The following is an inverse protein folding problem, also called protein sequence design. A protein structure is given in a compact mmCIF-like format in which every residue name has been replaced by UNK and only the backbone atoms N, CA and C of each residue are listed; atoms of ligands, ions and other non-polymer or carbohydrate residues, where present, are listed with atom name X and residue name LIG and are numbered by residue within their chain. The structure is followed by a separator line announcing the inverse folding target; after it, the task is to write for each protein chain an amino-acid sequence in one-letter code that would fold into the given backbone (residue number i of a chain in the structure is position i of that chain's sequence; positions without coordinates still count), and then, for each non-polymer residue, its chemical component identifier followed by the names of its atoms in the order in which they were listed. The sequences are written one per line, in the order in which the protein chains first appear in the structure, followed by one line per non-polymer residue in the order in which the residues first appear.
data_IF_943159197974
#
_entry.id   IF_943159197974
#
_cell.length_a   1.000
_cell.length_b   1.000
_cell.length_c   1.000
_cell.angle_alpha   90.00
_cell.angle_beta   90.00
_cell.angle_gamma   90.00
#
_symmetry.space_group_name_H-M   'P 1'
#
loop_
_entity.id
_entity.type
_entity.pdbx_description
1 polymer ?
#
# COMPACT_ATOMS: atom_id res chain seq x y z
N UNK A 1 -14.18 16.85 -31.76
CA UNK A 1 -12.93 16.79 -31.26
C UNK A 1 -13.46 17.02 -29.53
N UNK A 2 -13.45 16.03 -28.89
CA UNK A 2 -13.37 16.10 -27.93
C UNK A 2 -12.29 16.87 -26.60
N UNK A 3 -13.12 17.75 -26.42
CA UNK A 3 -11.68 18.41 -24.63
C UNK A 3 -11.83 17.50 -24.08
N UNK A 4 -10.45 18.16 -23.20
CA UNK A 4 -10.17 17.22 -21.93
C UNK A 4 -11.54 17.83 -20.99
N UNK A 5 -12.01 18.90 -20.30
CA UNK A 5 -13.18 18.65 -20.14
C UNK A 5 -14.36 17.83 -20.52
N UNK A 6 -14.73 17.59 -21.89
CA UNK A 6 -15.71 16.58 -22.28
C UNK A 6 -15.65 15.34 -21.71
N UNK A 7 -14.04 14.69 -21.83
CA UNK A 7 -13.70 13.67 -21.52
C UNK A 7 -13.62 13.31 -19.86
N UNK A 8 -13.50 14.24 -19.16
CA UNK A 8 -13.82 14.51 -18.02
C UNK A 8 -15.51 14.08 -17.31
N UNK A 9 -16.04 14.72 -18.19
CA UNK A 9 -17.98 14.97 -17.75
C UNK A 9 -18.29 13.08 -18.45
N UNK A 10 -17.64 12.80 -18.97
CA UNK A 10 -18.07 11.49 -19.89
C UNK A 10 -17.18 10.62 -18.61
N UNK A 11 -16.16 10.85 -18.05
CA UNK A 11 -15.96 9.85 -17.34
C UNK A 11 -16.85 10.02 -15.60
N UNK A 12 -17.10 11.46 -15.82
CA UNK A 12 -18.11 11.02 -14.45
C UNK A 12 -19.35 10.72 -14.78
N UNK A 13 -19.88 11.26 -15.85
CA UNK A 13 -21.32 10.25 -16.67
C UNK A 13 -20.95 8.57 -16.31
N UNK A 14 -19.84 8.16 -16.67
CA UNK A 14 -19.92 6.69 -16.92
C UNK A 14 -19.94 5.71 -15.31
N UNK A 15 -19.06 6.84 -14.67
CA UNK A 15 -18.90 6.11 -13.27
C UNK A 15 -20.33 6.57 -12.20
N UNK A 16 -21.09 7.34 -12.63
CA UNK A 16 -21.73 7.91 -11.62
C UNK A 16 -23.34 6.31 -12.14
N UNK A 17 -23.05 6.25 -13.36
CA UNK A 17 -24.11 4.56 -13.72
C UNK A 17 -23.79 3.36 -12.53
N UNK A 18 -22.81 3.38 -12.27
CA UNK A 18 -22.23 2.26 -11.17
C UNK A 18 -23.31 1.96 -10.01
N UNK A 19 -23.79 1.48 -10.06
CA UNK A 19 -25.19 1.12 -8.84
C UNK A 19 -24.98 0.04 -7.68
N UNK A 20 -23.95 -0.73 -7.70
CA UNK A 20 -23.39 -1.24 -6.94
C UNK A 20 -22.33 -0.84 -6.15
N UNK A 21 -22.03 0.25 -5.54
CA UNK A 21 -21.05 0.41 -4.59
C UNK A 21 -21.55 -0.28 -3.04
N UNK A 22 -20.82 -0.91 -2.42
CA UNK A 22 -20.86 -1.41 -1.04
C UNK A 22 -21.86 0.14 -0.54
N UNK A 23 -22.37 -0.42 0.54
CA UNK A 23 -23.27 0.56 1.38
C UNK A 23 -22.03 1.03 2.76
N UNK A 24 -20.95 -0.17 3.16
CA UNK A 24 -20.11 0.18 3.96
C UNK A 24 -19.10 0.91 3.62
N UNK A 25 -18.85 1.39 2.52
CA UNK A 25 -17.88 2.25 2.01
C UNK A 25 -18.17 3.41 1.37
N UNK A 26 -19.29 3.57 1.72
CA UNK A 26 -20.32 4.74 0.79
C UNK A 26 -19.53 6.30 0.62
N UNK A 27 -18.30 6.29 1.83
CA UNK A 27 -18.18 7.57 1.97
C UNK A 27 -16.32 7.44 0.97
N UNK A 28 -16.37 6.93 0.66
CA UNK A 28 -14.67 6.50 -0.17
C UNK A 28 -15.39 6.33 -1.79
N UNK A 29 -16.48 5.88 -1.86
CA UNK A 29 -16.68 5.96 -3.40
C UNK A 29 -17.06 7.48 -3.94
N UNK A 30 -17.69 8.37 -3.01
CA UNK A 30 -17.25 9.74 -3.21
C UNK A 30 -16.19 10.58 -4.25
N UNK A 31 -16.13 11.30 -5.23
CA UNK A 31 -15.44 11.83 -5.68
C UNK A 31 -15.21 12.85 -5.57
N UNK A 32 -15.50 13.43 -4.17
CA UNK A 32 -14.97 14.84 -3.53
C UNK A 32 -14.01 14.53 -2.02
N UNK A 33 -14.31 13.25 -1.98
CA UNK A 33 -13.64 12.77 -0.49
C UNK A 33 -12.02 12.03 -0.74
N UNK A 34 -11.35 11.68 0.44
CA UNK A 34 -10.45 11.66 0.40
C UNK A 34 -9.87 10.61 -0.24
N UNK A 35 -8.44 10.76 -0.93
CA UNK A 35 -7.77 10.09 -1.99
C UNK A 35 -6.46 9.01 -1.56
N UNK A 36 -6.79 8.76 -0.18
CA UNK A 36 -6.11 7.53 0.70
C UNK A 36 -7.12 7.13 2.20
N UNK A 37 -7.56 5.96 1.57
CA UNK A 37 -8.63 5.51 2.70
C UNK A 37 -7.89 3.97 3.52
N UNK A 38 -7.63 3.64 4.52
CA UNK A 38 -7.12 3.01 5.28
C UNK A 38 -8.18 2.17 6.08
N UNK A 39 -8.62 0.99 6.02
CA UNK A 39 -9.35 0.30 6.92
C UNK A 39 -9.39 0.22 8.41
N UNK A 40 -8.25 0.07 8.77
CA UNK A 40 -7.86 -0.48 10.08
C UNK A 40 -6.89 0.81 10.60
N UNK A 41 -6.82 2.21 9.62
CA UNK A 41 -6.51 3.25 10.36
C UNK A 41 -7.85 4.45 10.92
N UNK A 42 -8.79 4.16 9.78
CA UNK A 42 -10.10 4.50 10.04
C UNK A 42 -11.00 3.86 11.20
N UNK A 43 -10.60 2.89 11.58
CA UNK A 43 -11.57 1.86 12.57
C UNK A 43 -10.68 2.17 13.92
N UNK A 44 -9.60 1.86 13.97
CA UNK A 44 -8.24 2.20 14.69
C UNK A 44 -8.15 0.82 15.49
N UNK A 45 -7.71 -0.54 13.98
CA UNK A 45 -8.10 -1.87 14.56
C UNK A 45 -6.91 -2.31 13.88
N UNK A 46 -6.60 -3.44 14.24
CA UNK A 46 -5.63 -4.41 13.82
C UNK A 46 -6.12 -5.06 12.72
N UNK A 47 -5.91 -5.34 11.67
CA UNK A 47 -6.72 -6.10 10.47
C UNK A 47 -5.39 -7.19 10.31
N UNK A 48 -5.84 -8.50 9.61
CA UNK A 48 -4.84 -9.49 9.12
C UNK A 48 -5.47 -10.39 8.43
N UNK A 49 -4.80 -10.57 7.22
CA UNK A 49 -5.14 -11.70 6.41
C UNK A 49 -4.44 -12.91 5.99
N UNK A 50 -4.76 -14.05 6.30
CA UNK A 50 -3.74 -14.98 5.80
C UNK A 50 -4.71 -16.13 4.15
N UNK A 51 -4.38 -16.30 3.67
CA UNK A 51 -4.75 -17.21 2.15
C UNK A 51 -5.10 -18.33 2.51
N UNK A 52 -4.00 -19.21 3.06
CA UNK A 52 -4.08 -20.22 3.35
C UNK A 52 -5.42 -20.74 4.02
N UNK A 53 -5.83 -21.94 2.59
CA UNK A 53 -7.48 -22.30 3.83
C UNK A 53 -8.56 -21.53 3.15
N UNK A 54 -8.35 -20.86 2.43
CA UNK A 54 -9.08 -19.41 1.86
C UNK A 54 -9.56 -19.84 0.59
N UNK A 55 -11.00 -19.56 0.37
CA UNK A 55 -11.62 -19.32 -1.30
C UNK A 55 -11.44 -17.95 -1.59
N UNK A 56 -10.34 -17.34 -1.11
CA UNK A 56 -10.66 -15.99 -0.73
C UNK A 56 -9.09 -15.31 -1.21
N UNK A 57 -9.02 -14.41 -2.45
CA UNK A 57 -7.94 -13.82 -2.83
C UNK A 57 -7.30 -12.62 -2.24
N UNK A 58 -6.12 -12.33 -1.94
CA UNK A 58 -5.85 -10.69 -1.38
C UNK A 58 -4.51 -10.20 -2.25
N UNK A 59 -5.76 -8.78 -3.14
CA UNK A 59 -5.17 -8.75 -4.38
C UNK A 59 -4.65 -6.71 -4.23
N UNK A 60 -3.70 -6.81 -4.85
CA UNK A 60 -3.24 -5.11 -4.86
C UNK A 60 -3.77 -4.62 -6.04
N UNK A 61 -4.84 -3.76 -6.41
CA UNK A 61 -4.75 -3.72 -7.83
C UNK A 61 -4.27 -2.07 -7.91
N UNK A 62 -3.33 -1.95 -9.35
CA UNK A 62 -3.35 -0.46 -9.53
C UNK A 62 -3.53 -0.37 -11.07
N UNK A 63 -3.42 0.81 -11.12
CA UNK A 63 -3.20 1.81 -12.65
C UNK A 63 -1.93 1.58 -13.24
N UNK A 64 -1.82 0.34 -14.12
CA UNK A 64 -0.76 0.73 -14.85
C UNK A 64 -0.43 2.15 -15.63
N UNK A 65 0.28 2.89 -15.19
CA UNK A 65 1.18 4.56 -15.85
C UNK A 65 -0.13 5.71 -15.32
N UNK A 66 -0.57 4.85 -14.48
CA UNK A 66 -1.88 5.80 -13.81
C UNK A 66 -2.34 7.34 -14.41
N UNK A 67 -0.93 8.51 -14.10
CA UNK A 67 -0.93 9.57 -14.32
C UNK A 67 -0.87 10.15 -15.79
N UNK A 68 0.29 9.19 -16.49
CA UNK A 68 0.38 9.31 -17.90
C UNK A 68 -0.69 8.95 -18.66
N UNK A 69 -1.58 7.94 -18.51
CA UNK A 69 -2.69 7.12 -19.16
C UNK A 69 -4.01 7.99 -18.74
N UNK A 70 -4.02 9.01 -17.81
CA UNK A 70 -4.82 9.54 -17.66
C UNK A 70 -4.64 10.90 -18.39
N UNK A 71 -3.48 12.04 -18.56
CA UNK A 71 -3.36 12.63 -19.13
C UNK A 71 -3.61 12.31 -20.87
N UNK A 72 -2.92 11.02 -21.43
CA UNK A 72 -3.45 10.54 -22.68
C UNK A 72 -4.74 10.51 -23.08
N UNK A 73 -5.65 9.96 -22.08
CA UNK A 73 -7.21 10.05 -21.72
C UNK A 73 -7.67 11.71 -22.57
N UNK A 74 -7.00 12.56 -21.62
CA UNK A 74 -7.69 13.93 -21.51
C UNK A 74 -7.26 14.58 -22.69
N UNK A 75 -5.78 14.84 -22.74
CA UNK A 75 -5.24 15.68 -23.97
C UNK A 75 -4.76 14.91 -25.18
N UNK A 76 -5.06 13.72 -25.60
CA UNK A 76 -4.41 13.19 -27.02
C UNK A 76 -4.77 14.07 -28.25
N UNK A 77 -5.92 14.92 -28.17
CA UNK A 77 -6.91 15.44 -29.30
C UNK A 77 -6.46 17.01 -29.24
N UNK A 78 -6.58 17.33 -27.24
CA UNK A 78 -6.41 19.09 -27.34
C UNK A 78 -5.12 19.69 -27.32
N UNK A 79 -3.91 18.65 -26.47
CA UNK A 79 -2.83 19.06 -26.49
C UNK A 79 -1.88 17.65 -26.84
N UNK A 80 -1.77 17.41 -27.78
CA UNK A 80 -0.90 15.99 -28.53
C UNK A 80 0.68 16.16 -28.17
N UNK A 81 1.08 17.21 -28.49
CA UNK A 81 2.80 17.92 -28.21
C UNK A 81 2.96 17.41 -26.58
N UNK A 82 2.13 18.05 -25.60
CA UNK A 82 2.45 17.25 -24.15
C UNK A 82 2.25 15.85 -23.91
N UNK A 83 1.15 15.28 -24.42
CA UNK A 83 0.94 13.67 -24.36
C UNK A 83 2.23 13.23 -25.26
N UNK A 84 3.01 13.80 -25.89
CA UNK A 84 4.37 12.98 -27.11
C UNK A 84 5.75 13.20 -25.69
N UNK A 85 5.44 14.71 -25.12
CA UNK A 85 5.94 14.94 -24.31
C UNK A 85 6.49 13.37 -23.25
N UNK A 86 5.39 13.13 -22.13
CA UNK A 86 5.41 12.27 -21.78
C UNK A 86 5.30 10.72 -21.87
N UNK A 87 5.19 10.34 -23.46
CA UNK A 87 5.26 8.84 -23.54
C UNK A 87 7.11 9.18 -23.89
N UNK A 88 7.94 10.37 -24.62
CA UNK A 88 9.18 10.32 -24.92
C UNK A 88 9.95 9.50 -23.16
N UNK A 89 9.92 10.05 -22.38
CA UNK A 89 9.84 10.06 -21.51
C UNK A 89 10.43 8.21 -20.68
N UNK A 90 11.56 8.04 -20.45
CA UNK A 90 11.49 6.61 -20.29
C UNK A 90 10.83 5.97 -18.59
N UNK A 91 11.65 7.03 -17.42
CA UNK A 91 10.97 6.49 -16.36
C UNK A 91 9.70 7.00 -15.62
N UNK A 92 9.14 6.18 -15.11
CA UNK A 92 7.71 6.68 -14.46
C UNK A 92 7.56 7.79 -13.27
N UNK A 93 9.24 8.41 -12.87
CA UNK A 93 9.17 9.08 -11.81
C UNK A 93 9.41 10.46 -12.61
N UNK A 94 10.05 10.16 -13.59
CA UNK A 94 10.31 11.66 -14.05
C UNK A 94 9.02 12.23 -15.31
N UNK A 95 8.48 10.98 -15.96
CA UNK A 95 6.82 11.44 -16.48
C UNK A 95 6.00 11.92 -15.49
N UNK A 96 5.74 11.32 -13.96
CA UNK A 96 5.11 12.00 -13.00
C UNK A 96 5.98 13.18 -12.60
N UNK A 97 6.86 13.98 -12.67
CA UNK A 97 7.40 14.97 -12.00
C UNK A 97 7.37 16.12 -13.15
N UNK A 98 7.34 15.58 -14.59
CA UNK A 98 6.98 16.45 -16.15
C UNK A 98 5.23 16.97 -15.89
N UNK A 99 4.92 15.83 -15.38
CA UNK A 99 2.95 16.32 -15.66
C UNK A 99 2.88 16.90 -14.70
N UNK A 100 3.39 16.64 -13.47
CA UNK A 100 3.45 17.72 -11.63
C UNK A 100 3.88 19.01 -12.80
N UNK A 101 4.51 19.52 -12.74
CA UNK A 101 5.29 20.60 -13.19
C UNK A 101 4.78 21.18 -14.05
N UNK A 102 4.37 20.72 -15.21
CA UNK A 102 3.48 21.24 -16.08
C UNK A 102 2.12 21.31 -15.97
N UNK A 103 1.32 20.99 -15.11
CA UNK A 103 0.14 21.03 -14.54
C UNK A 103 -0.22 21.65 -13.57
N UNK A 104 1.12 22.10 -12.24
CA UNK A 104 1.31 23.05 -11.12
C UNK A 104 -0.24 24.04 -10.86
N UNK A 105 -0.50 24.58 -12.16
CA UNK A 105 -1.15 25.82 -12.11
C UNK A 105 -2.55 25.73 -12.68
N UNK A 106 -2.79 24.66 -12.84
CA UNK A 106 -4.14 24.21 -14.17
C UNK A 106 -5.06 23.42 -13.10
N UNK A 107 -6.01 23.26 -12.71
CA UNK A 107 -7.69 22.80 -12.12
C UNK A 107 -7.34 21.06 -12.51
N UNK A 108 -6.38 20.77 -13.81
CA UNK A 108 -6.51 19.56 -14.12
C UNK A 108 -5.49 18.51 -13.35
N UNK A 109 -4.27 18.99 -12.88
CA UNK A 109 -3.41 18.33 -11.72
C UNK A 109 -4.63 17.57 -10.20
N UNK A 110 -5.39 18.44 -9.89
CA UNK A 110 -6.38 18.01 -9.15
C UNK A 110 -7.38 16.88 -9.85
N UNK A 111 -7.93 16.81 -10.95
CA UNK A 111 -9.33 16.10 -11.41
C UNK A 111 -8.43 14.85 -12.08
N UNK A 112 -6.78 14.57 -12.12
CA UNK A 112 -5.90 13.53 -12.12
C UNK A 112 -6.32 12.78 -11.27
N UNK A 113 -6.22 13.07 -10.06
CA UNK A 113 -6.62 12.86 -8.35
C UNK A 113 -7.86 11.81 -8.86
N UNK A 114 -8.90 12.87 -9.06
CA UNK A 114 -10.37 11.99 -8.80
C UNK A 114 -10.81 11.08 -10.18
N UNK A 115 -9.70 11.22 -11.47
CA UNK A 115 -10.06 10.37 -12.74
C UNK A 115 -9.31 8.92 -12.00
N UNK A 116 -8.05 9.30 -11.64
CA UNK A 116 -7.75 7.94 -10.65
C UNK A 116 -8.50 7.10 -9.84
N UNK A 117 -8.99 7.63 -8.94
CA UNK A 117 -10.16 7.26 -8.01
C UNK A 117 -11.27 6.69 -8.90
N UNK A 118 -11.99 7.43 -9.63
CA UNK A 118 -13.11 6.90 -10.50
C UNK A 118 -12.68 5.80 -11.20
N UNK A 119 -11.44 5.75 -11.94
CA UNK A 119 -11.28 4.42 -12.84
C UNK A 119 -10.65 3.34 -11.41
N UNK A 120 -10.29 3.42 -10.67
CA UNK A 120 -10.10 2.05 -10.05
C UNK A 120 -11.31 2.15 -8.85
N UNK A 121 -11.70 2.78 -8.90
CA UNK A 121 -13.05 2.24 -7.80
C UNK A 121 -14.15 1.56 -8.62
N UNK A 122 -13.87 2.41 -9.63
CA UNK A 122 -15.20 1.60 -10.90
C UNK A 122 -14.81 0.19 -11.20
N UNK A 123 -13.70 0.30 -11.48
CA UNK A 123 -13.30 -1.17 -12.32
C UNK A 123 -13.48 -2.42 -11.09
N UNK A 124 -13.13 -1.54 -9.79
CA UNK A 124 -13.15 -2.90 -9.09
C UNK A 124 -14.74 -3.34 -8.45
N UNK A 125 -15.47 -2.13 -8.35
CA UNK A 125 -17.01 -2.27 -7.81
C UNK A 125 -18.00 -2.08 -9.07
N UNK A 126 -17.78 -2.19 -10.33
CA UNK A 126 -18.87 -2.58 -11.27
C UNK A 126 -18.75 -3.53 -11.96
N UNK A 127 -18.65 -4.83 -10.99
CA UNK A 127 -18.85 -5.86 -11.10
C UNK A 127 -20.23 -6.39 -10.61
N UNK A 128 -20.44 -7.56 -10.71
CA UNK A 128 -21.68 -8.60 -10.34
C UNK A 128 -21.23 -9.16 -8.54
N UNK A 129 -20.09 -9.06 -8.65
CA UNK A 129 -19.45 -9.73 -7.30
C UNK A 129 -19.27 -8.84 -5.96
N UNK A 130 -19.54 -7.34 -6.66
CA UNK A 130 -19.25 -6.10 -5.55
C UNK A 130 -19.47 -6.32 -4.24
N UNK A 131 -20.29 -6.99 -3.72
CA UNK A 131 -20.96 -7.40 -2.65
C UNK A 131 -19.58 -8.49 -1.78
N UNK A 132 -19.04 -9.15 -2.70
CA UNK A 132 -17.90 -10.11 -2.25
C UNK A 132 -16.63 -9.21 -1.83
N UNK A 133 -16.49 -8.16 -2.19
CA UNK A 133 -15.36 -7.52 -2.46
C UNK A 133 -14.84 -6.90 -0.96
N UNK A 134 -13.84 -6.77 -0.65
CA UNK A 134 -13.95 -6.11 0.74
C UNK A 134 -12.50 -5.31 0.74
N UNK A 135 -12.45 -4.04 0.72
CA UNK A 135 -11.51 -2.78 0.74
C UNK A 135 -10.75 -2.73 1.98
N UNK A 136 -9.41 -2.94 2.16
CA UNK A 136 -8.94 -3.07 3.08
C UNK A 136 -7.61 -1.65 2.84
N UNK A 137 -7.47 -0.98 1.36
CA UNK A 137 -6.85 -0.31 1.48
C UNK A 137 -6.99 0.84 0.50
N UNK A 138 -7.07 2.10 0.03
CA UNK A 138 -7.15 2.72 -1.17
C UNK A 138 -6.13 3.99 -0.89
N UNK A 139 -5.18 3.52 -1.82
CA UNK A 139 -4.49 4.77 -2.39
C UNK A 139 -4.39 5.58 -3.85
N UNK A 140 -4.45 6.25 -4.04
CA UNK A 140 -4.35 7.35 -5.08
C UNK A 140 -4.74 6.60 -6.46
N UNK A 141 -3.84 5.76 -6.89
CA UNK A 141 -3.83 5.01 -8.11
C UNK A 141 -4.11 3.35 -7.99
N UNK A 142 -4.33 3.31 -6.68
CA UNK A 142 -4.40 1.45 -6.30
C UNK A 142 -5.19 1.22 -5.38
N UNK A 143 -5.52 0.41 -5.14
CA UNK A 143 -6.52 -0.46 -3.83
C UNK A 143 -6.03 -1.89 -3.56
N UNK A 144 -5.91 -2.04 -2.45
CA UNK A 144 -6.19 -3.54 -1.64
C UNK A 144 -7.21 -4.01 -1.52
N UNK A 145 -7.62 -5.78 -1.70
CA UNK A 145 -9.16 -6.08 -1.83
C UNK A 145 -8.70 -7.04 -1.31
N UNK A 146 -9.99 -7.94 -0.33
CA UNK A 146 -10.15 -9.64 -0.75
C UNK A 146 -11.16 -9.52 -1.47
N UNK A 147 -11.08 -10.39 -2.55
CA UNK A 147 -12.23 -10.74 -3.27
C UNK A 147 -12.32 -12.65 -3.14
N UNK A 148 -13.45 -13.17 -3.36
CA UNK A 148 -13.54 -14.65 -3.73
C UNK A 148 -13.08 -15.28 -4.89
N UNK A 149 -13.45 -13.90 -6.35
CA UNK A 149 -13.62 -13.89 -8.00
C UNK A 149 -12.22 -14.43 -8.43
N UNK A 150 -12.42 -15.44 -8.81
CA UNK A 150 -10.81 -15.76 -9.69
C UNK A 150 -10.55 -14.67 -11.31
N UNK A 151 -12.11 -14.18 -11.65
CA UNK A 151 -11.65 -13.16 -12.90
C UNK A 151 -11.38 -11.81 -12.96
N UNK A 152 -11.54 -11.49 -11.35
CA UNK A 152 -10.41 -9.75 -11.62
C UNK A 152 -8.93 -10.16 -12.31
N UNK A 153 -8.00 -11.15 -11.78
CA UNK A 153 -7.17 -11.35 -12.73
C UNK A 153 -6.99 -11.72 -14.29
N UNK A 154 -7.98 -11.62 -14.82
CA UNK A 154 -8.37 -11.90 -16.13
C UNK A 154 -8.58 -10.63 -16.48
N UNK A 155 -9.22 -9.67 -16.29
CA UNK A 155 -9.95 -8.13 -16.44
C UNK A 155 -11.07 -8.54 -17.28
N UNK A 156 -11.97 -9.22 -17.34
CA UNK A 156 -12.99 -9.80 -18.10
C UNK A 156 -14.03 -8.43 -18.24
N UNK A 157 -14.24 -8.34 -18.91
CA UNK A 157 -14.89 -6.64 -19.66
C UNK A 157 -16.70 -7.55 -19.41
N UNK A 158 -16.76 -7.27 -18.20
CA UNK A 158 -18.12 -7.21 -17.84
C UNK A 158 -19.44 -6.21 -18.31
N UNK A 159 -18.71 -5.15 -17.95
CA UNK A 159 -20.01 -3.41 -17.58
C UNK A 159 -19.62 -2.76 -19.14
N UNK A 160 -20.51 -1.74 -19.10
CA UNK A 160 -20.47 -0.74 -19.52
C UNK A 160 -19.53 0.46 -18.96
N UNK A 161 -18.60 0.47 -18.00
CA UNK A 161 -17.54 1.20 -17.24
C UNK A 161 -16.71 0.76 -17.79
N UNK A 162 -15.99 -0.84 -17.39
CA UNK A 162 -15.27 -1.64 -17.95
C UNK A 162 -14.93 -1.79 -19.27
N UNK A 163 -15.67 -1.46 -20.42
CA UNK A 163 -15.81 -1.25 -21.44
C UNK A 163 -14.94 0.12 -21.98
N UNK A 164 -15.39 1.03 -21.58
CA UNK A 164 -15.37 2.16 -21.64
C UNK A 164 -13.76 2.53 -21.21
N UNK A 165 -13.32 2.40 -20.04
CA UNK A 165 -12.11 2.62 -19.70
C UNK A 165 -11.07 1.85 -20.09
N UNK A 166 -11.47 0.68 -20.98
CA UNK A 166 -10.51 -0.47 -21.54
C UNK A 166 -10.23 -0.04 -22.84
N UNK A 167 -11.35 0.35 -23.36
CA UNK A 167 -11.00 1.12 -24.51
C UNK A 167 -10.44 2.73 -24.64
N UNK A 168 -10.67 3.67 -23.49
CA UNK A 168 -10.04 4.51 -23.30
C UNK A 168 -8.20 4.63 -22.93
N UNK A 169 -7.89 2.94 -22.74
CA UNK A 169 -6.60 2.78 -22.60
C UNK A 169 -5.97 2.27 -21.38
N UNK A 170 -6.75 2.14 -20.30
CA UNK A 170 -6.79 2.44 -18.99
C UNK A 170 -6.34 0.51 -18.87
N UNK A 171 -5.24 0.29 -17.98
CA UNK A 171 -4.89 -1.07 -18.00
C UNK A 171 -4.39 -0.87 -16.65
N UNK A 172 -4.47 -2.07 -15.94
CA UNK A 172 -4.53 -2.82 -14.38
C UNK A 172 -2.85 -3.18 -14.31
N UNK A 173 -2.03 -3.32 -13.53
CA UNK A 173 -1.49 -3.94 -12.90
C UNK A 173 -2.42 -4.79 -11.38
N UNK A 174 -2.27 -6.15 -11.38
CA UNK A 174 -2.75 -6.79 -9.98
C UNK A 174 -1.83 -7.78 -9.51
N UNK A 175 -1.45 -8.07 -8.09
CA UNK A 175 -0.62 -8.41 -7.67
C UNK A 175 -1.20 -9.32 -6.44
N UNK A 176 -1.02 -10.27 -6.11
CA UNK A 176 -1.81 -11.41 -5.41
C UNK A 176 -0.62 -11.47 -4.61
N UNK A 177 -0.95 -11.29 -2.84
CA UNK A 177 -0.15 -11.68 -1.57
C UNK A 177 -0.86 -12.73 -1.14
N UNK A 178 -0.11 -13.22 -0.61
CA UNK A 178 -0.37 -14.43 0.73
C UNK A 178 -1.05 -13.93 2.21
N UNK A 179 -0.27 -12.59 2.31
CA UNK A 179 -0.59 -12.23 3.87
C UNK A 179 -0.24 -10.98 3.92
N UNK A 180 -1.36 -10.64 4.67
CA UNK A 180 -1.56 -8.86 5.18
C UNK A 180 -1.50 -8.96 6.19
N UNK A 181 -0.74 -7.82 6.69
CA UNK A 181 -1.05 -6.84 8.35
C UNK A 181 -1.13 -5.69 7.98
N UNK A 182 -1.72 -5.10 8.80
CA UNK A 182 -2.31 -3.38 9.12
C UNK A 182 -1.93 -2.86 10.67
N UNK A 183 -1.37 -2.34 11.50
CA UNK A 183 -1.36 -2.20 12.20
C UNK A 183 -0.79 -0.67 12.69
N UNK A 184 -1.17 0.10 13.69
CA UNK A 184 0.31 1.25 13.99
C UNK A 184 0.86 2.19 12.45
N UNK A 185 -0.50 2.28 11.20
CA UNK A 185 0.12 3.22 10.18
C UNK A 185 0.88 2.40 9.58
N UNK A 186 1.32 1.12 9.28
CA UNK A 186 2.07 0.33 8.77
C UNK A 186 1.46 -0.71 8.51
N UNK A 187 2.23 -1.41 7.49
CA UNK A 187 1.59 -3.02 6.48
C UNK A 187 2.56 -3.44 6.12
N UNK A 188 2.42 -4.35 6.34
CA UNK A 188 3.46 -6.29 5.85
C UNK A 188 2.73 -6.67 4.46
N UNK A 189 3.23 -6.89 3.50
CA UNK A 189 2.52 -7.81 2.82
C UNK A 189 3.82 -9.07 2.07
N UNK A 190 3.23 -9.93 2.14
CA UNK A 190 4.14 -11.28 1.91
C UNK A 190 3.61 -12.10 0.99
N UNK A 191 4.65 -12.36 -0.41
CA UNK A 191 4.37 -13.16 -1.16
C UNK A 191 4.70 -14.09 -0.95
N UNK A 192 4.30 -15.32 -1.14
CA UNK A 192 5.08 -16.88 -1.49
C UNK A 192 5.68 -17.39 -2.38
N UNK A 193 4.93 -16.49 -3.77
CA UNK A 193 5.30 -17.05 -5.28
C UNK A 193 6.84 -16.18 -5.36
N UNK A 194 7.20 -14.84 -4.93
CA UNK A 194 8.09 -13.74 -5.19
C UNK A 194 9.02 -13.87 -3.97
N UNK A 195 8.45 -14.87 -2.86
CA UNK A 195 9.54 -15.20 -1.63
C UNK A 195 10.06 -13.54 -1.22
N UNK A 196 9.03 -12.65 -0.95
CA UNK A 196 8.95 -11.51 -0.72
C UNK A 196 8.32 -10.32 0.15
N UNK A 197 8.91 -10.00 1.35
CA UNK A 197 8.42 -9.05 2.46
C UNK A 197 8.49 -7.62 1.64
N UNK A 198 7.32 -7.15 1.74
CA UNK A 198 7.08 -5.37 1.56
C UNK A 198 6.71 -4.86 2.98
N UNK A 199 7.05 -4.05 3.35
CA UNK A 199 6.80 -3.37 4.56
C UNK A 199 6.64 -1.62 3.99
N UNK A 200 5.24 -0.90 4.39
CA UNK A 200 4.91 0.16 3.76
C UNK A 200 4.76 0.83 5.14
N UNK A 201 4.68 2.57 4.84
CA UNK A 201 3.85 2.64 6.05
C UNK A 201 4.80 3.79 7.18
N UNK A 202 4.71 4.04 8.02
CA UNK A 202 5.20 5.17 9.29
C UNK A 202 6.87 4.05 9.62
N UNK A 203 6.55 2.89 9.66
CA UNK A 203 7.46 1.65 10.51
C UNK A 203 8.05 1.02 9.43
N UNK A 204 8.35 1.58 8.01
CA UNK A 204 8.83 0.74 6.81
C UNK A 204 10.46 0.65 6.98
N UNK A 205 11.21 0.98 7.85
CA UNK A 205 12.55 1.61 7.96
C UNK A 205 13.03 0.71 9.42
N UNK A 206 12.99 -0.48 8.71
CA UNK A 206 13.39 -1.76 9.59
C UNK A 206 14.80 -2.49 10.16
N UNK A 207 15.16 -2.52 11.89
CA UNK A 207 16.35 -3.10 11.46
C UNK A 207 16.60 -4.73 10.89
N UNK A 208 17.76 -4.23 10.82
CA UNK A 208 18.34 -6.16 9.92
C UNK A 208 17.72 -7.32 10.58
N UNK A 209 17.98 -7.75 12.05
CA UNK A 209 17.86 -8.56 12.46
C UNK A 209 15.75 -8.85 12.79
N UNK A 210 15.48 -7.84 13.11
CA UNK A 210 13.64 -7.79 13.09
C UNK A 210 13.12 -7.83 11.35
N UNK A 211 14.03 -7.59 10.47
CA UNK A 211 13.48 -8.00 9.16
C UNK A 211 13.84 -9.30 8.78
N UNK A 212 14.77 -10.07 9.00
CA UNK A 212 14.90 -11.48 9.40
C UNK A 212 14.03 -12.16 10.00
N UNK A 213 13.78 -11.41 11.08
CA UNK A 213 12.94 -11.95 11.65
C UNK A 213 11.66 -12.45 11.55
N UNK A 214 11.20 -10.82 10.47
CA UNK A 214 10.03 -11.24 9.78
C UNK A 214 9.69 -12.26 8.68
N UNK A 215 10.84 -12.47 7.73
CA UNK A 215 11.34 -13.59 6.53
C UNK A 215 10.77 -14.56 7.21
N UNK A 216 11.81 -14.73 8.61
CA UNK A 216 11.63 -16.05 8.89
C UNK A 216 9.97 -16.48 9.47
N UNK A 217 9.63 -15.84 10.08
CA UNK A 217 7.65 -15.57 10.16
C UNK A 217 6.97 -16.25 9.61
N UNK A 218 6.88 -15.34 8.16
CA UNK A 218 6.34 -15.19 7.18
C UNK A 218 6.38 -16.82 5.98
N UNK A 219 8.03 -17.29 6.12
CA UNK A 219 8.20 -18.33 5.59
C UNK A 219 7.79 -19.83 6.58
N UNK A 220 7.69 -19.53 7.76
CA UNK A 220 7.09 -20.72 8.75
C UNK A 220 7.93 -21.27 9.46
N UNK A 221 9.32 -20.78 8.98
CA UNK A 221 10.17 -20.80 10.49
C UNK A 221 9.44 -20.88 11.81
N UNK A 222 10.04 -21.64 12.70
CA UNK A 222 9.91 -21.10 14.20
C UNK A 222 10.92 -20.26 14.55
N UNK A 223 10.66 -19.44 15.38
CA UNK A 223 11.71 -18.30 15.63
C UNK A 223 11.30 -18.33 17.37
N UNK A 224 12.78 -18.15 17.65
CA UNK A 224 12.79 -18.24 19.46
C UNK A 224 12.42 -16.79 19.98
N UNK A 225 11.56 -16.04 20.03
CA UNK A 225 11.15 -14.78 20.63
C UNK A 225 11.80 -14.33 22.27
N UNK A 226 12.50 -15.61 22.73
CA UNK A 226 12.99 -14.86 24.46
C UNK A 226 14.16 -14.59 23.81
N UNK A 227 15.24 -14.70 22.96
CA UNK A 227 16.18 -14.17 22.13
C UNK A 227 15.90 -12.60 22.06
N UNK A 228 15.02 -12.54 21.00
CA UNK A 228 14.43 -11.26 20.72
C UNK A 228 14.18 -9.99 22.52
N UNK A 229 13.27 -10.90 23.33
CA UNK A 229 13.34 -10.19 24.19
C UNK A 229 14.37 -9.65 25.00
N UNK A 230 15.15 -10.61 25.41
CA UNK A 230 16.39 -10.27 25.76
C UNK A 230 17.15 -9.18 25.07
N UNK A 231 17.17 -8.78 24.04
CA UNK A 231 17.71 -7.56 23.38
C UNK A 231 16.86 -6.62 23.71
N UNK A 232 15.41 -6.58 23.34
CA UNK A 232 15.10 -5.84 23.95
C UNK A 232 14.05 -5.21 25.17
N UNK A 233 15.42 -5.45 26.15
CA UNK A 233 14.88 -4.93 27.68
C UNK A 233 15.81 -3.57 27.80
N UNK A 234 15.38 -2.95 28.86
CA UNK A 234 16.48 -1.76 29.25
C UNK A 234 17.44 -2.35 29.93
N UNK A 235 17.61 -3.25 30.54
CA UNK A 235 19.19 -3.67 30.99
C UNK A 235 20.19 -3.91 30.09
N UNK A 236 19.75 -4.45 28.99
CA UNK A 236 20.08 -5.13 27.98
C UNK A 236 20.62 -3.82 26.89
N UNK A 237 20.11 -3.41 27.07
CA UNK A 237 20.15 -1.75 25.67
C UNK A 237 21.15 -1.07 26.75
N UNK A 238 21.23 -0.84 28.17
CA UNK A 238 21.57 -0.17 29.00
C UNK A 238 23.74 -1.02 29.00
N UNK A 239 23.22 -1.85 28.93
CA UNK A 239 24.68 -2.76 28.55
C UNK A 239 25.46 -2.66 27.48
N UNK A 240 24.60 -2.78 26.60
CA UNK A 240 25.03 -2.86 24.55
C UNK A 240 25.16 -1.05 24.77
N UNK A 241 24.92 -0.34 25.06
CA UNK A 241 25.18 1.18 25.45
C UNK A 241 26.56 1.52 25.96
N UNK A 242 26.63 1.43 27.28
CA UNK A 242 27.52 1.20 28.04
C UNK A 242 28.88 0.79 27.51
N UNK A 243 29.02 -0.75 26.45
CA UNK A 243 30.11 -1.28 26.19
C UNK A 243 30.18 -1.03 24.64
N UNK A 244 29.46 0.40 24.19
CA UNK A 244 29.96 0.41 22.66
C UNK A 244 29.90 -0.80 21.87
N UNK A 245 29.05 -1.67 22.00
CA UNK A 245 28.80 -3.07 21.03
C UNK A 245 28.47 -2.24 19.66
N UNK A 246 28.38 -1.84 18.29
CA UNK A 246 28.38 -1.37 17.61
C UNK A 246 27.32 -2.27 16.57
N UNK A 247 27.96 -3.52 16.64
CA UNK A 247 27.36 -4.36 15.34
C UNK A 247 25.83 -5.09 16.37
N UNK A 248 25.52 -4.83 17.53
CA UNK A 248 24.44 -4.66 18.51
C UNK A 248 23.19 -4.05 18.07
N UNK A 249 24.19 -2.48 17.53
CA UNK A 249 23.35 -1.24 18.04
C UNK A 249 22.64 -1.73 16.26
N UNK A 250 23.93 -1.87 15.68
CA UNK A 250 23.39 -1.39 14.10
C UNK A 250 22.29 -2.46 13.39
N UNK A 251 22.53 -4.29 14.13
CA UNK A 251 21.78 -5.39 13.81
C UNK A 251 20.29 -5.13 14.04
N UNK A 252 20.15 -4.16 15.57
CA UNK A 252 19.24 -4.84 16.85
C UNK A 252 18.21 -3.13 15.96
N UNK A 253 19.09 -2.13 16.56
CA UNK A 253 17.92 -0.34 16.87
C UNK A 253 18.56 0.33 15.74
N UNK A 254 19.28 0.11 14.14
CA UNK A 254 19.29 1.13 13.79
C UNK A 254 17.87 0.79 12.70
N UNK A 255 17.15 1.34 11.82
CA UNK A 255 16.32 1.19 10.98
C UNK A 255 16.76 1.96 9.57
N UNK A 256 17.95 2.09 9.33
CA UNK A 256 18.23 2.60 7.77
C UNK A 256 19.59 2.90 7.80
N UNK A 257 20.27 3.26 6.92
CA UNK A 257 21.88 3.77 6.59
C UNK A 257 22.21 4.65 7.08
N UNK A 258 20.80 5.64 7.30
CA UNK A 258 21.27 6.98 8.48
C UNK A 258 21.53 6.93 9.96
N UNK A 259 21.59 5.54 10.11
CA UNK A 259 21.62 5.37 11.56
C UNK A 259 20.11 5.43 12.35
N UNK A 260 19.38 5.81 12.00
CA UNK A 260 18.05 6.33 12.68
C UNK A 260 17.23 5.22 13.72
N UNK A 261 16.91 5.75 14.91
CA UNK A 261 16.65 4.57 15.86
C UNK A 261 15.26 5.59 16.27
N UNK A 262 14.06 4.58 17.29
CA UNK A 262 13.15 4.50 17.61
C UNK A 262 13.22 5.66 18.94
N UNK A 263 12.98 6.53 19.05
CA UNK A 263 12.96 7.33 20.57
C UNK A 263 11.74 6.81 21.63
N UNK A 264 11.72 7.08 23.01
CA UNK A 264 10.50 6.71 23.05
C UNK A 264 9.15 6.87 23.31
N UNK A 265 8.90 7.56 21.93
CA UNK A 265 7.53 8.02 21.25
C UNK A 265 7.22 7.14 19.99
N UNK A 266 8.38 6.09 19.45
CA UNK A 266 8.23 5.82 18.84
C UNK A 266 8.44 6.12 16.97
N UNK A 267 8.96 7.94 16.99
CA UNK A 267 9.40 8.49 16.42
C UNK A 267 10.69 8.21 16.08
N UNK A 268 11.16 8.44 14.26
CA UNK A 268 12.97 7.86 13.93
C UNK A 268 13.47 9.65 14.58
N UNK A 269 14.30 9.37 14.78
CA UNK A 269 15.18 10.01 15.09
C UNK A 269 17.01 9.66 14.51
N UNK A 270 17.88 10.44 14.49
CA UNK A 270 19.24 10.12 13.94
C UNK A 270 19.67 10.05 15.34
N UNK A 271 19.96 8.71 15.33
CA UNK A 271 21.07 8.16 16.69
C UNK A 271 22.17 9.41 17.03
N UNK A 272 21.99 9.53 18.41
CA UNK A 272 22.69 10.34 19.24
C UNK A 272 23.67 9.36 20.60
N UNK A 273 25.18 9.41 20.36
CA UNK A 273 24.83 8.29 21.26
C UNK A 273 24.76 9.06 22.87
N UNK A 274 25.14 9.80 23.01
CA UNK A 274 24.99 10.60 24.47
C UNK A 274 23.26 10.81 24.78
N UNK A 275 22.55 11.42 23.24
CA UNK A 275 21.76 12.23 23.68
C UNK A 275 20.02 11.37 23.53
N UNK A 276 20.46 10.64 22.21
CA UNK A 276 19.65 9.73 21.95
C UNK A 276 18.30 9.19 23.65
N UNK A 277 17.49 9.21 22.83
CA UNK A 277 16.69 8.39 24.04
C UNK A 277 15.74 7.51 23.90
N UNK A 278 15.88 5.97 23.82
CA UNK A 278 15.36 5.27 23.24
C UNK A 278 15.00 4.42 24.43
N UNK A 279 13.67 3.42 24.17
CA UNK A 279 13.18 2.75 24.85
C UNK A 279 13.05 1.50 23.98
N UNK A 280 13.64 0.17 24.54
CA UNK A 280 13.42 -1.05 23.80
C UNK A 280 11.99 -1.69 23.62
N UNK A 281 11.66 -1.36 24.51
CA UNK A 281 9.92 -2.00 24.24
C UNK A 281 9.36 -1.27 23.31
N UNK A 282 9.29 0.04 22.62
CA UNK A 282 8.88 0.43 21.81
C UNK A 282 9.43 -0.26 20.43
N UNK A 283 10.15 -0.83 19.90
CA UNK A 283 10.44 -1.57 19.16
C UNK A 283 9.95 -2.83 19.29
N UNK A 284 9.67 -3.60 20.48
CA UNK A 284 8.73 -4.54 20.58
C UNK A 284 7.14 -4.71 19.81
N UNK A 285 6.91 -3.12 20.69
CA UNK A 285 5.24 -2.87 20.13
C UNK A 285 5.05 -2.63 18.53
N UNK A 286 6.17 -1.67 18.42
CA UNK A 286 5.70 -1.04 17.19
C UNK A 286 6.37 -2.13 15.61
N UNK A 287 7.35 -2.91 15.61
CA UNK A 287 7.95 -4.16 14.56
C UNK A 287 7.35 -5.71 15.23
N UNK A 288 7.86 -5.95 16.33
CA UNK A 288 7.68 -7.48 16.88
C UNK A 288 6.56 -8.06 16.98
N UNK A 289 5.60 -7.43 18.02
CA UNK A 289 4.35 -7.86 18.35
C UNK A 289 3.19 -7.92 16.95
N UNK A 290 3.16 -6.64 16.25
CA UNK A 290 2.38 -7.27 15.63
C UNK A 290 2.19 -8.31 13.98
N UNK A 291 3.74 -8.90 13.88
CA UNK A 291 3.79 -9.74 13.16
C UNK A 291 4.01 -10.97 13.99
N UNK A 292 4.49 -10.54 15.31
CA UNK A 292 4.25 -11.79 16.42
C UNK A 292 3.07 -12.76 16.61
N UNK A 293 1.67 -11.92 17.01
CA UNK A 293 0.61 -11.83 16.75
C UNK A 293 -0.13 -12.71 15.72
N UNK A 294 0.11 -12.14 14.43
CA UNK A 294 0.12 -12.65 13.42
C UNK A 294 0.26 -14.35 13.13
N UNK A 295 1.15 -14.58 13.53
CA UNK A 295 1.75 -15.97 13.86
C UNK A 295 1.10 -16.87 14.51
N UNK A 296 1.04 -16.11 15.45
CA UNK A 296 0.22 -16.80 16.79
C UNK A 296 -1.42 -17.09 16.86
N UNK A 297 -2.06 -16.48 15.92
CA UNK A 297 -2.99 -16.50 15.05
C UNK A 297 -3.37 -17.61 14.11
N UNK A 298 -2.31 -17.41 12.98
CA UNK A 298 -2.40 -17.79 11.62
C UNK A 298 -1.87 -19.25 11.61
N UNK A 299 -1.03 -19.65 12.67
CA UNK A 299 -0.28 -20.63 12.09
C UNK A 299 0.04 -21.71 13.34
N UNK A 300 -0.55 -21.50 14.32
CA UNK A 300 -1.36 -22.67 15.09
C UNK A 300 -2.23 -23.05 15.05
N UNK A 301 -2.67 -22.90 13.94
CA UNK A 301 -3.90 -23.92 13.30
C UNK A 301 -3.25 -24.98 12.14
N UNK A 302 -2.05 -24.93 12.07
CA UNK A 302 -1.16 -25.77 10.90
C UNK A 302 -0.53 -27.03 11.67
N UNK A 303 -0.25 -26.73 13.51
CA UNK A 303 0.00 -28.00 13.95
C UNK A 303 -1.13 -28.96 14.67
#
# INVERSE_FOLDING_TARGET
MASAESNFEEMIRQYSRISQFPSEHKNIFKIDKPMRWLLADENNQYISFYQKDQDQKLLDVDITGCFPTICRFLFSEENPDFVTQIEALADKREKNIYIANTLKTTHYLKTLNIISKMVILGFIFDRQDSNDISLLEFEKDGCLIITTDNNIENCEITTPFQEFITRAGFKFHIKQYNYYIRCNHTSWYWSEKDQKLKVKGIYKHVPPKIYEFYEDLFKGVVVDISNINKIYNSVSFKFIRKNNLTTLLEDYYYCSDNKRVLNTTGKYEKYHWKNSQIDPKVYLYNFIFPVWLFYQRNLSNIM
#
